data_IF_028434193939
#
_entry.id   IF_028434193939
#
_cell.length_a   1.000
_cell.length_b   1.000
_cell.length_c   1.000
_cell.angle_alpha   90.00
_cell.angle_beta   90.00
_cell.angle_gamma   90.00
#
_symmetry.space_group_name_H-M   'P 1'
#
loop_
_entity.id
_entity.type
_entity.pdbx_description
1 polymer ?
#
# COMPACT_ATOMS: atom_id res chain seq x y z
N UNK A 1 -32.05 -20.44 34.66
CA UNK A 1 -31.02 -19.89 34.58
C UNK A 1 -30.13 -20.55 34.39
N UNK A 2 -29.59 -19.73 33.03
CA UNK A 2 -28.81 -20.85 32.11
C UNK A 2 -27.47 -18.98 31.90
N UNK A 3 -26.38 -20.06 32.82
CA UNK A 3 -25.21 -19.60 32.26
C UNK A 3 -24.84 -19.05 30.85
N UNK A 4 -24.82 -17.81 30.46
CA UNK A 4 -24.34 -17.69 28.86
C UNK A 4 -22.68 -16.93 29.09
N UNK A 5 -21.96 -18.03 29.03
CA UNK A 5 -20.51 -18.38 28.99
C UNK A 5 -19.72 -16.81 27.57
N UNK A 6 -19.75 -15.59 28.05
CA UNK A 6 -18.93 -15.12 26.75
C UNK A 6 -17.55 -15.29 26.36
N UNK A 7 -17.68 -16.20 25.28
CA UNK A 7 -16.69 -16.32 24.94
C UNK A 7 -16.14 -15.54 23.78
N UNK A 8 -16.00 -14.41 24.53
CA UNK A 8 -14.61 -13.63 24.04
C UNK A 8 -13.56 -14.15 22.96
N UNK A 9 -13.39 -13.90 22.09
CA UNK A 9 -12.25 -14.71 20.90
C UNK A 9 -11.64 -13.62 21.24
N UNK A 10 -10.63 -14.58 21.59
CA UNK A 10 -8.77 -13.68 21.76
C UNK A 10 -8.50 -13.80 20.06
N UNK A 11 -8.21 -12.72 19.95
CA UNK A 11 -7.67 -12.05 18.29
C UNK A 11 -6.10 -13.11 18.59
N UNK A 12 -5.82 -13.58 17.59
CA UNK A 12 -4.69 -14.17 16.79
C UNK A 12 -3.42 -13.35 17.50
N UNK A 13 -2.47 -13.89 18.61
CA UNK A 13 -1.55 -13.79 18.56
C UNK A 13 -0.43 -13.24 17.37
N UNK A 14 0.29 -12.12 17.56
CA UNK A 14 1.19 -11.78 16.25
C UNK A 14 2.15 -12.92 16.42
N UNK A 15 2.10 -14.08 15.20
CA UNK A 15 3.11 -14.98 15.24
C UNK A 15 4.36 -14.01 15.29
N UNK A 16 5.53 -14.58 15.51
CA UNK A 16 7.07 -13.64 15.70
C UNK A 16 7.39 -13.32 14.65
N UNK A 17 7.11 -12.01 14.15
CA UNK A 17 7.23 -11.50 12.72
C UNK A 17 9.18 -11.08 12.55
N UNK A 18 9.79 -12.27 12.34
CA UNK A 18 11.41 -11.21 11.61
C UNK A 18 11.35 -9.92 11.27
N UNK A 19 12.19 -9.45 11.09
CA UNK A 19 12.13 -8.03 10.47
C UNK A 19 13.34 -8.30 8.87
N UNK A 20 12.78 -7.39 7.73
CA UNK A 20 13.85 -7.63 6.75
C UNK A 20 14.12 -5.88 6.65
N UNK A 21 15.39 -5.82 6.29
CA UNK A 21 16.13 -4.41 6.30
C UNK A 21 16.05 -4.27 4.50
N UNK A 22 15.25 -2.88 4.31
CA UNK A 22 15.03 -2.86 3.08
C UNK A 22 16.42 -1.60 2.84
N UNK A 23 17.18 -1.67 1.76
CA UNK A 23 18.70 -0.42 1.51
C UNK A 23 18.36 0.10 0.43
N UNK A 24 18.63 1.27 0.59
CA UNK A 24 18.78 2.45 -0.52
C UNK A 24 16.92 2.68 -1.19
N UNK A 25 16.06 2.60 -0.54
CA UNK A 25 14.18 2.90 -0.45
C UNK A 25 14.85 4.69 -1.17
N UNK A 26 13.94 4.98 -2.03
CA UNK A 26 13.40 6.17 -2.65
C UNK A 26 14.95 7.05 -2.86
N UNK A 27 15.78 6.08 -3.62
CA UNK A 27 17.05 6.65 -4.13
C UNK A 27 16.09 6.98 -5.70
N UNK A 28 16.78 8.59 -5.73
CA UNK A 28 16.46 9.40 -6.76
C UNK A 28 17.18 8.69 -8.42
N UNK A 29 16.86 8.41 -9.55
CA UNK A 29 17.44 8.15 -10.62
C UNK A 29 18.50 9.03 -11.45
N UNK A 30 18.29 10.17 -10.75
CA UNK A 30 19.26 11.35 -11.34
C UNK A 30 20.89 10.86 -10.69
N UNK A 31 21.67 11.16 -11.27
CA UNK A 31 23.06 10.76 -10.78
C UNK A 31 23.93 11.84 -10.03
N UNK A 32 23.17 13.12 -10.08
CA UNK A 32 23.41 14.42 -8.83
C UNK A 32 22.90 13.85 -7.57
N UNK A 33 21.52 13.57 -7.73
CA UNK A 33 21.04 13.50 -6.12
C UNK A 33 21.71 11.88 -5.40
N UNK A 34 21.70 10.95 -6.64
CA UNK A 34 22.87 9.63 -5.94
C UNK A 34 23.98 10.05 -5.18
N UNK A 35 24.48 11.20 -5.84
CA UNK A 35 25.57 11.49 -5.42
C UNK A 35 25.44 11.88 -3.72
N UNK A 36 24.61 12.87 -3.67
CA UNK A 36 24.68 13.34 -2.35
C UNK A 36 23.78 12.66 -1.56
N UNK A 37 23.51 11.07 -1.72
CA UNK A 37 22.67 10.31 -0.88
C UNK A 37 20.97 11.10 -0.28
N UNK A 38 20.60 11.50 -1.01
CA UNK A 38 18.97 12.30 -0.26
C UNK A 38 18.18 11.23 -1.03
N UNK A 39 17.62 11.20 0.20
CA UNK A 39 16.17 9.94 0.10
C UNK A 39 16.88 8.54 -0.17
N UNK A 40 18.45 8.15 0.00
CA UNK A 40 18.20 6.73 0.19
C UNK A 40 18.69 6.53 1.81
N UNK A 41 17.32 5.59 2.10
CA UNK A 41 16.67 5.46 3.39
C UNK A 41 16.65 4.24 3.05
N UNK A 42 17.56 3.42 4.71
CA UNK A 42 17.37 2.40 4.92
C UNK A 42 16.09 2.46 6.32
N UNK A 43 15.32 0.78 5.96
CA UNK A 43 14.19 0.56 6.86
C UNK A 43 14.34 -0.98 7.18
N UNK A 44 13.85 -0.56 8.72
CA UNK A 44 13.69 -2.10 9.06
C UNK A 44 11.68 -2.37 9.61
N UNK A 45 11.69 -3.51 8.49
CA UNK A 45 10.21 -3.58 8.37
C UNK A 45 9.78 -4.76 8.72
N UNK A 46 8.90 -5.39 9.23
CA UNK A 46 7.97 -6.55 9.79
C UNK A 46 8.10 -7.56 8.36
N UNK A 47 8.40 -8.96 8.51
CA UNK A 47 8.25 -9.85 7.65
C UNK A 47 7.52 -10.99 8.62
N UNK A 48 6.11 -11.00 7.62
CA UNK A 48 5.04 -11.99 7.83
C UNK A 48 5.15 -13.17 6.74
N UNK A 49 5.41 -14.36 7.41
CA UNK A 49 5.72 -15.12 6.10
C UNK A 49 4.17 -15.97 6.06
N UNK A 50 3.27 -15.33 4.76
CA UNK A 50 2.36 -16.16 4.24
C UNK A 50 2.41 -17.45 3.98
N UNK A 51 2.25 -18.47 4.13
CA UNK A 51 2.17 -20.08 3.91
C UNK A 51 0.68 -20.28 3.32
N UNK A 52 0.66 -20.69 2.08
CA UNK A 52 -0.72 -21.44 1.96
C UNK A 52 -1.78 -20.36 1.05
N UNK A 53 -1.98 -19.16 1.67
CA UNK A 53 -3.27 -18.18 1.03
C UNK A 53 -3.40 -18.18 -0.65
N UNK A 54 -4.48 -18.58 -1.08
CA UNK A 54 -4.55 -17.83 -2.44
C UNK A 54 -4.79 -16.80 -2.98
N UNK A 55 -3.85 -15.79 -3.40
CA UNK A 55 -3.75 -14.31 -3.20
C UNK A 55 -4.13 -13.58 -4.65
N UNK A 56 -5.07 -12.98 -4.76
CA UNK A 56 -5.04 -12.52 -5.99
C UNK A 56 -4.22 -11.30 -6.12
N UNK A 57 -3.30 -11.76 -7.66
CA UNK A 57 -3.21 -10.84 -8.40
C UNK A 57 -3.59 -9.83 -9.43
N UNK A 58 -3.19 -8.90 -9.04
CA UNK A 58 -2.95 -7.85 -9.89
C UNK A 58 -2.53 -7.97 -11.13
N UNK A 59 -4.22 -7.90 -12.44
CA UNK A 59 -3.71 -7.76 -14.18
C UNK A 59 -1.96 -7.84 -14.37
N UNK A 60 -1.49 -8.55 -14.94
CA UNK A 60 -0.02 -8.01 -15.59
C UNK A 60 0.41 -7.05 -16.39
N UNK A 61 -0.41 -6.20 -16.80
CA UNK A 61 0.51 -5.01 -16.86
C UNK A 61 0.43 -3.79 -15.71
N UNK A 62 0.12 -4.33 -14.74
CA UNK A 62 0.29 -3.26 -13.10
C UNK A 62 1.95 -3.79 -12.75
N UNK A 63 2.40 -4.96 -13.36
CA UNK A 63 3.57 -5.12 -12.90
C UNK A 63 4.54 -4.26 -13.75
N UNK A 64 4.29 -3.83 -14.96
CA UNK A 64 5.47 -3.15 -15.44
C UNK A 64 5.75 -1.48 -14.72
N UNK A 65 4.57 -1.17 -14.13
CA UNK A 65 4.28 0.26 -13.34
C UNK A 65 5.26 0.62 -12.47
N UNK A 66 6.43 1.44 -12.94
CA UNK A 66 7.91 1.69 -11.82
C UNK A 66 6.58 2.64 -10.87
N UNK A 67 7.74 2.36 -9.45
CA UNK A 67 6.78 2.63 -8.25
C UNK A 67 7.67 3.44 -7.34
N UNK A 68 7.10 5.09 -6.76
CA UNK A 68 8.45 5.58 -6.54
C UNK A 68 9.36 5.33 -5.62
N UNK A 69 9.05 4.35 -4.63
CA UNK A 69 9.74 3.91 -3.10
C UNK A 69 10.93 2.52 -3.96
N UNK A 70 10.76 2.50 -5.49
CA UNK A 70 11.31 1.51 -6.13
C UNK A 70 11.13 -0.14 -5.77
N UNK A 71 11.60 -1.04 -6.77
CA UNK A 71 11.44 -2.47 -6.72
C UNK A 71 11.33 -3.23 -5.45
N UNK A 72 12.31 -2.68 -4.15
CA UNK A 72 12.28 -3.70 -2.80
C UNK A 72 11.21 -3.60 -2.29
N UNK A 73 10.36 -2.29 -2.06
CA UNK A 73 9.54 -2.14 -1.07
C UNK A 73 7.85 -2.72 -2.02
N UNK A 74 7.79 -2.52 -3.55
CA UNK A 74 7.08 -2.88 -4.18
C UNK A 74 6.99 -4.51 -4.13
N UNK A 75 8.70 -5.09 -3.99
CA UNK A 75 7.93 -6.95 -3.62
C UNK A 75 7.88 -7.30 -2.19
N UNK A 76 8.40 -5.98 -1.55
CA UNK A 76 8.12 -6.47 0.20
C UNK A 76 6.49 -6.37 0.20
N UNK A 77 5.97 -5.33 -0.33
CA UNK A 77 4.61 -4.72 -0.14
C UNK A 77 3.63 -6.03 -0.88
N UNK A 78 3.52 -6.62 -1.99
CA UNK A 78 3.26 -7.93 -2.59
C UNK A 78 3.55 -9.08 -2.05
N UNK A 79 4.67 -8.86 -1.33
CA UNK A 79 4.73 -10.26 -0.35
C UNK A 79 3.75 -10.47 1.14
N UNK A 80 3.90 -9.19 1.70
CA UNK A 80 2.77 -8.79 3.13
C UNK A 80 1.39 -8.47 2.76
N UNK A 81 0.90 -8.03 1.41
CA UNK A 81 -0.46 -7.94 1.45
C UNK A 81 -1.36 -9.12 1.15
N UNK A 82 -2.34 -8.98 1.57
CA UNK A 82 -3.25 -10.21 1.69
C UNK A 82 -4.23 -10.53 0.76
N UNK A 83 -4.37 -9.36 -0.07
CA UNK A 83 -4.81 -9.82 -1.49
C UNK A 83 -4.70 -8.47 -1.86
N UNK A 84 -4.25 -8.71 -3.11
CA UNK A 84 -4.49 -7.37 -4.38
C UNK A 84 -6.05 -6.43 -4.68
N UNK A 85 -6.02 -5.53 -4.34
CA UNK A 85 -7.33 -4.95 -4.74
C UNK A 85 -7.40 -4.63 -6.49
N UNK A 86 -8.40 -4.68 -6.98
CA UNK A 86 -8.15 -4.23 -8.61
C UNK A 86 -9.86 -3.25 -8.79
N UNK A 87 -9.67 -2.24 -9.31
CA UNK A 87 -10.69 -1.86 -9.69
C UNK A 87 -10.65 -0.77 -10.86
N UNK A 88 -11.63 -1.49 -11.44
CA UNK A 88 -11.78 -0.46 -13.03
C UNK A 88 -12.34 0.59 -12.58
N UNK A 89 -12.63 2.19 -13.79
CA UNK A 89 -13.20 3.02 -13.59
C UNK A 89 -14.03 3.22 -15.16
N UNK A 90 -14.72 2.71 -15.75
CA UNK A 90 -15.64 2.28 -16.92
C UNK A 90 -15.21 4.08 -17.54
N UNK A 91 -15.30 3.40 -19.38
CA UNK A 91 -14.99 4.68 -20.22
C UNK A 91 -16.15 5.72 -20.27
N UNK A 92 -15.77 6.99 -20.21
CA UNK A 92 -16.23 8.15 -20.04
C UNK A 92 -17.25 8.40 -19.00
N UNK A 93 -17.02 7.41 -17.66
CA UNK A 93 -17.54 7.47 -16.80
C UNK A 93 -17.44 8.45 -15.61
N UNK A 94 -17.89 9.23 -15.12
CA UNK A 94 -17.36 10.25 -13.84
C UNK A 94 -17.65 9.81 -12.64
N UNK A 95 -16.92 9.19 -11.56
CA UNK A 95 -17.34 8.42 -10.35
C UNK A 95 -17.32 9.33 -9.45
N UNK A 96 -18.40 9.61 -9.02
CA UNK A 96 -18.51 10.50 -7.67
C UNK A 96 -18.21 10.07 -6.46
N UNK A 97 -18.18 8.93 -6.10
CA UNK A 97 -17.53 7.87 -4.98
C UNK A 97 -16.14 8.33 -4.74
N UNK A 98 -15.07 8.10 -3.92
CA UNK A 98 -13.77 8.13 -4.34
C UNK A 98 -13.63 6.66 -3.92
N UNK A 99 -12.24 6.30 -4.51
CA UNK A 99 -11.90 4.88 -4.03
C UNK A 99 -11.06 5.08 -3.02
N UNK A 100 -11.47 4.52 -1.74
CA UNK A 100 -10.34 4.99 -0.66
C UNK A 100 -9.92 3.81 -0.62
N UNK A 101 -7.91 3.46 -0.28
CA UNK A 101 -7.49 2.37 0.44
C UNK A 101 -6.73 3.70 1.26
N UNK A 102 -7.51 2.48 2.72
CA UNK A 102 -6.70 2.40 4.11
C UNK A 102 -5.76 1.77 4.74
N UNK A 103 -4.44 2.47 5.68
CA UNK A 103 -4.24 1.66 5.70
C UNK A 103 -3.64 1.45 7.67
N UNK A 104 -4.19 0.90 8.43
CA UNK A 104 -3.57 1.26 9.79
C UNK A 104 -2.09 0.60 10.48
N UNK A 105 -0.87 1.90 11.08
CA UNK A 105 -0.10 1.38 11.40
C UNK A 105 -0.16 0.29 12.82
N UNK A 106 -1.48 0.68 13.30
CA UNK A 106 -1.56 -0.22 14.83
C UNK A 106 -2.10 -1.56 14.09
N UNK A 107 -2.45 -1.94 13.30
CA UNK A 107 -3.10 -3.13 12.68
C UNK A 107 -1.77 -3.54 12.31
N UNK A 108 -0.95 -3.08 11.70
CA UNK A 108 0.36 -3.33 10.41
C UNK A 108 -0.02 -3.91 9.37
N UNK A 109 -1.17 -2.81 8.75
CA UNK A 109 -1.69 -2.94 7.40
C UNK A 109 -0.96 -2.90 6.58
N UNK A 110 -1.21 -3.86 5.66
CA UNK A 110 -0.69 -3.57 3.95
C UNK A 110 -1.56 -3.54 2.89
N UNK A 111 -1.36 -2.50 1.91
CA UNK A 111 -2.36 -2.33 0.93
C UNK A 111 -1.46 -2.50 -0.52
N UNK A 112 -2.19 -3.78 -1.57
CA UNK A 112 -2.00 -3.56 -2.78
C UNK A 112 -3.06 -3.28 -3.87
N UNK A 113 -3.21 -1.90 -4.08
CA UNK A 113 -4.23 -1.43 -4.89
C UNK A 113 -4.00 -1.01 -6.41
N UNK A 114 -4.48 -1.38 -7.56
CA UNK A 114 -4.24 -1.33 -9.03
C UNK A 114 -5.70 -0.98 -9.49
N UNK A 115 -5.49 0.68 -9.92
CA UNK A 115 -6.71 1.25 -10.45
C UNK A 115 -6.55 1.27 -11.92
N UNK A 116 -7.77 0.47 -12.62
CA UNK A 116 -7.64 1.29 -14.12
C UNK A 116 -8.88 2.57 -14.38
N UNK A 117 -8.26 3.28 -14.84
CA UNK A 117 -9.33 4.58 -15.27
C UNK A 117 -9.21 4.45 -16.82
N UNK A 118 -10.45 4.01 -17.42
CA UNK A 118 -10.70 3.96 -18.79
C UNK A 118 -10.58 5.57 -19.63
N UNK A 119 -10.79 5.22 -20.65
CA UNK A 119 -10.83 6.43 -21.55
C UNK A 119 -11.82 7.36 -21.14
N UNK A 120 -11.02 8.84 -20.98
CA UNK A 120 -12.51 9.73 -21.16
C UNK A 120 -13.31 9.56 -19.59
N UNK A 121 -12.78 8.83 -18.54
CA UNK A 121 -13.16 8.55 -17.47
C UNK A 121 -12.13 9.69 -16.41
N UNK A 122 -13.00 9.70 -15.05
CA UNK A 122 -12.56 10.55 -14.01
C UNK A 122 -12.91 9.76 -12.58
N UNK A 123 -11.96 9.85 -11.66
CA UNK A 123 -11.51 9.34 -10.68
C UNK A 123 -11.14 10.25 -8.99
N UNK A 124 -11.37 9.97 -8.16
CA UNK A 124 -10.43 10.06 -6.79
C UNK A 124 -10.37 8.78 -6.90
N UNK A 125 -8.95 9.11 -6.19
CA UNK A 125 -8.35 8.00 -5.39
C UNK A 125 -8.04 8.68 -3.97
N UNK A 126 -8.72 8.41 -2.66
CA UNK A 126 -8.33 8.62 -1.31
C UNK A 126 -7.24 7.96 -0.54
N UNK A 127 -5.90 7.48 -0.42
CA UNK A 127 -4.61 6.99 0.55
C UNK A 127 -4.93 7.49 1.65
N UNK A 128 -5.41 6.56 2.93
CA UNK A 128 -5.48 7.21 4.09
C UNK A 128 -4.15 6.22 5.10
N UNK A 129 -3.52 6.62 5.57
CA UNK A 129 -2.45 6.17 7.03
C UNK A 129 -3.40 6.91 7.80
N UNK A 130 -2.91 5.78 8.78
CA UNK A 130 -3.59 5.54 10.35
C UNK A 130 -3.03 5.34 11.53
N UNK A 131 -2.80 5.89 12.84
CA UNK A 131 -2.11 4.99 13.96
C UNK A 131 -1.80 5.98 14.89
N UNK A 132 -2.05 5.88 15.96
CA UNK A 132 -2.08 6.19 17.15
C UNK A 132 -0.89 5.23 18.37
N UNK A 133 -0.79 4.39 18.22
CA UNK A 133 0.12 3.54 18.82
C UNK A 133 1.33 4.03 18.86
N UNK A 134 2.45 3.36 19.58
CA UNK A 134 3.37 3.93 20.31
C UNK A 134 4.47 3.52 19.06
N UNK A 135 4.30 2.03 18.50
CA UNK A 135 4.94 1.65 17.52
C UNK A 135 4.18 0.78 16.36
N UNK A 136 4.54 0.88 15.13
CA UNK A 136 3.94 -0.05 13.98
C UNK A 136 4.29 0.45 12.74
N UNK A 137 3.67 -0.75 12.03
CA UNK A 137 4.20 -0.09 10.34
C UNK A 137 3.24 -0.30 9.51
N UNK A 138 2.74 0.38 8.49
CA UNK A 138 1.83 0.16 7.56
C UNK A 138 2.37 0.72 5.97
N UNK A 139 1.35 -0.01 5.00
CA UNK A 139 2.02 0.37 3.67
C UNK A 139 0.85 0.18 2.81
N UNK A 140 0.88 0.95 1.54
CA UNK A 140 0.16 0.93 0.84
C UNK A 140 1.07 1.39 -0.87
N UNK A 141 1.10 0.21 -1.61
CA UNK A 141 1.44 0.39 -3.13
C UNK A 141 -0.08 0.66 -3.98
N UNK A 142 -0.24 1.78 -4.65
CA UNK A 142 -0.84 2.10 -5.71
C UNK A 142 -0.44 2.48 -6.82
N UNK A 143 -1.25 1.18 -7.69
CA UNK A 143 -0.63 1.70 -9.32
C UNK A 143 -1.82 2.30 -10.12
N UNK A 144 -1.60 2.85 -10.85
CA UNK A 144 -2.58 3.76 -11.66
C UNK A 144 -2.57 3.16 -12.64
N UNK A 145 -3.36 3.09 -13.86
CA UNK A 145 -3.79 2.94 -15.40
C UNK A 145 -4.33 4.22 -15.55
N UNK A 146 -3.86 5.07 -16.26
CA UNK A 146 -4.59 6.14 -16.95
C UNK A 146 -4.73 6.46 -18.16
N UNK A 147 -5.80 5.82 -19.12
CA UNK A 147 -5.89 5.58 -20.24
C UNK A 147 -6.14 7.47 -20.72
N UNK A 148 -6.25 7.34 -22.37
CA UNK A 148 -6.21 8.76 -23.09
C UNK A 148 -7.34 9.58 -22.23
N UNK A 149 -7.00 10.63 -22.31
CA UNK A 149 -8.29 11.88 -21.34
C UNK A 149 -9.35 11.53 -20.36
N UNK A 150 -8.44 10.52 -19.73
CA UNK A 150 -8.63 10.41 -18.49
C UNK A 150 -8.37 11.24 -17.49
N UNK A 151 -8.79 11.51 -16.30
CA UNK A 151 -8.76 12.47 -15.30
C UNK A 151 -8.69 11.92 -13.50
N UNK A 152 -7.86 11.78 -13.39
CA UNK A 152 -7.04 11.10 -11.73
C UNK A 152 -6.74 11.93 -10.58
N UNK A 153 -7.66 12.44 -10.14
CA UNK A 153 -6.62 13.07 -8.74
C UNK A 153 -6.80 12.36 -7.29
N UNK A 154 -5.36 12.08 -6.92
CA UNK A 154 -4.48 11.19 -5.90
C UNK A 154 -4.81 12.23 -4.54
N UNK A 155 -5.62 12.21 -3.55
CA UNK A 155 -5.44 12.64 -2.11
C UNK A 155 -4.64 11.71 -0.96
N UNK A 156 -3.76 12.25 -0.33
CA UNK A 156 -2.95 11.36 0.50
C UNK A 156 -3.48 12.06 2.27
N UNK A 157 -3.56 11.27 3.16
CA UNK A 157 -4.31 11.72 4.18
C UNK A 157 -3.12 10.90 5.50
N UNK A 158 -2.44 11.45 6.11
CA UNK A 158 -1.17 10.74 6.79
C UNK A 158 -1.29 11.37 8.30
N UNK A 159 -2.32 10.51 8.91
CA UNK A 159 -2.39 10.44 10.34
C UNK A 159 -1.81 9.31 11.34
N UNK A 160 -0.30 9.14 11.11
CA UNK A 160 0.52 8.35 11.86
C UNK A 160 1.52 8.58 12.76
N UNK A 161 1.37 8.70 14.34
CA UNK A 161 1.91 9.08 15.15
C UNK A 161 3.25 8.84 15.01
N UNK A 162 4.03 9.77 16.01
CA UNK A 162 5.41 9.65 15.75
C UNK A 162 6.13 8.02 16.72
N UNK A 163 7.30 7.57 15.83
CA UNK A 163 7.53 6.32 16.18
C UNK A 163 6.64 5.22 15.35
N UNK A 164 5.34 5.31 14.58
CA UNK A 164 5.50 4.51 13.42
C UNK A 164 5.75 4.50 12.11
N UNK A 165 5.29 3.69 11.55
CA UNK A 165 5.89 3.81 9.87
C UNK A 165 4.80 3.87 8.97
N UNK A 166 4.87 4.67 8.17
CA UNK A 166 4.03 4.47 6.43
C UNK A 166 4.84 4.45 5.34
N UNK A 167 5.24 3.43 4.72
CA UNK A 167 5.32 3.01 3.24
C UNK A 167 4.52 3.42 2.50
N UNK A 168 4.58 4.27 1.65
CA UNK A 168 3.59 4.63 0.16
C UNK A 168 4.69 4.59 -0.92
N UNK A 169 4.08 3.94 -2.07
CA UNK A 169 4.79 3.59 -3.26
C UNK A 169 3.50 4.06 -4.23
N UNK A 170 3.87 4.88 -5.12
CA UNK A 170 2.70 5.16 -6.59
C UNK A 170 3.63 5.20 -7.44
N UNK A 171 2.68 4.24 -8.22
CA UNK A 171 2.94 4.82 -9.64
C UNK A 171 2.01 4.93 -10.02
N UNK A 172 1.90 5.62 -11.80
CA UNK A 172 1.26 5.78 -13.00
C UNK A 172 1.50 5.62 -13.86
N UNK A 173 0.54 5.12 -14.97
CA UNK A 173 1.07 5.14 -16.06
C UNK A 173 -0.04 5.63 -17.19
#
# INVERSE_FOLDING_TARGET
MADEKNQQAAAPAAANAGTVTLERVSTPPAQTWNRLRANDITLTVPSISRKGDVHFALPQLFSKIECGMGQKVTDWVCSQAADSRYVEVPRGTRREEPIVVSVSADEGQVADTGVMVREGASATIVVAASGQGQAGTCASLLRVVAEARSHVTIVEVLGVAEGQQHLESLGVS
#
